data_IF_575353005834
#
_entry.id   IF_575353005834
#
_cell.length_a   1.000
_cell.length_b   1.000
_cell.length_c   1.000
_cell.angle_alpha   90.00
_cell.angle_beta   90.00
_cell.angle_gamma   90.00
#
_symmetry.space_group_name_H-M   'P 1'
#
loop_
_entity.id
_entity.type
_entity.pdbx_description
1 polymer ?
#
# COMPACT_ATOMS: atom_id res chain seq x y z
N UNK A 1 14.86 10.65 -6.10
CA UNK A 1 14.25 10.35 -7.97
C UNK A 1 15.74 9.89 -8.13
N UNK A 2 16.81 10.69 -8.60
CA UNK A 2 18.14 9.84 -9.54
C UNK A 2 18.68 8.69 -8.30
N UNK A 3 18.70 9.16 -6.90
CA UNK A 3 19.72 8.48 -5.96
C UNK A 3 19.05 7.11 -5.80
N UNK A 4 18.20 6.55 -6.60
CA UNK A 4 17.38 5.74 -6.03
C UNK A 4 16.29 4.68 -7.68
N UNK A 5 17.38 5.45 -8.73
CA UNK A 5 16.98 5.09 -10.23
C UNK A 5 15.60 5.17 -10.24
N UNK A 6 14.76 5.77 -9.73
CA UNK A 6 13.03 5.99 -10.13
C UNK A 6 12.19 4.99 -9.86
N UNK A 7 12.87 3.82 -8.85
CA UNK A 7 12.34 2.70 -8.19
C UNK A 7 11.92 2.88 -6.50
N UNK A 8 11.04 2.77 -6.40
CA UNK A 8 10.57 2.93 -4.97
C UNK A 8 10.91 4.17 -3.92
N UNK A 9 11.07 5.32 -4.49
CA UNK A 9 12.02 6.40 -4.37
C UNK A 9 11.38 6.84 -2.35
N UNK A 10 10.06 6.58 -2.50
CA UNK A 10 10.50 7.06 -0.71
C UNK A 10 10.29 6.10 -0.06
N UNK A 11 10.21 5.12 -0.35
CA UNK A 11 10.10 3.47 0.56
C UNK A 11 11.56 3.67 0.98
N UNK A 12 12.58 3.66 -0.27
CA UNK A 12 14.17 3.44 0.01
C UNK A 12 14.77 4.91 0.47
N UNK A 13 13.58 5.78 0.75
CA UNK A 13 14.31 7.41 1.21
C UNK A 13 13.65 7.13 2.56
N UNK A 14 12.56 6.10 3.20
CA UNK A 14 12.58 5.80 4.45
C UNK A 14 13.30 4.86 5.11
N UNK A 15 13.66 3.92 4.48
CA UNK A 15 14.84 3.42 4.77
C UNK A 15 16.55 3.87 5.53
N UNK A 16 16.78 4.82 4.70
CA UNK A 16 17.63 5.16 5.17
C UNK A 16 17.23 6.42 5.92
N UNK A 17 16.31 7.44 6.18
CA UNK A 17 16.46 7.72 7.35
C UNK A 17 16.30 7.62 8.67
N UNK A 18 15.65 6.65 8.52
CA UNK A 18 15.27 5.64 10.00
C UNK A 18 15.85 5.25 10.32
N UNK A 19 17.11 3.87 9.33
CA UNK A 19 18.03 3.59 9.69
C UNK A 19 19.21 4.71 10.18
N UNK A 20 19.25 5.60 9.09
CA UNK A 20 20.58 6.85 9.87
C UNK A 20 20.11 7.39 11.39
N UNK A 21 18.59 7.84 11.29
CA UNK A 21 18.08 7.98 12.84
C UNK A 21 18.40 7.05 14.06
N UNK A 22 18.23 5.88 13.61
CA UNK A 22 18.27 4.70 14.69
C UNK A 22 20.09 4.34 14.99
N UNK A 23 20.89 4.89 13.86
CA UNK A 23 22.15 4.61 14.36
C UNK A 23 22.80 5.77 15.11
N UNK A 24 22.38 7.32 15.31
CA UNK A 24 22.39 7.99 16.33
C UNK A 24 23.10 7.48 17.89
N UNK A 25 23.79 8.14 18.43
CA UNK A 25 24.29 7.70 19.44
C UNK A 25 23.34 7.41 20.33
N UNK A 26 22.30 8.37 20.85
CA UNK A 26 21.09 8.13 22.10
C UNK A 26 20.23 6.81 21.50
N UNK A 27 20.18 6.48 20.76
CA UNK A 27 19.50 4.84 20.44
C UNK A 27 20.85 3.62 20.65
N UNK A 28 22.02 3.78 20.99
CA UNK A 28 22.27 2.77 21.90
C UNK A 28 21.40 1.33 22.40
N UNK A 29 20.82 1.60 23.53
CA UNK A 29 20.68 1.19 24.22
C UNK A 29 19.11 -0.08 23.58
N UNK A 30 18.47 0.57 22.62
CA UNK A 30 17.67 0.01 21.83
C UNK A 30 18.17 -0.94 20.55
N UNK A 31 19.44 -0.30 19.91
CA UNK A 31 20.20 -1.34 19.31
C UNK A 31 20.88 -2.30 19.74
N UNK A 32 20.82 -2.21 21.03
CA UNK A 32 21.59 -3.32 21.97
C UNK A 32 20.77 -4.20 22.27
N UNK A 33 19.18 -4.31 22.61
CA UNK A 33 18.26 -4.83 22.32
C UNK A 33 17.38 -5.27 21.22
N UNK A 34 17.69 -5.22 20.13
CA UNK A 34 17.48 -5.64 19.07
C UNK A 34 18.80 -6.62 18.31
N UNK A 35 19.85 -6.25 18.34
CA UNK A 35 21.21 -7.32 18.26
C UNK A 35 22.58 -7.14 18.99
N UNK A 36 23.19 -8.33 19.00
CA UNK A 36 23.94 -8.03 19.91
C UNK A 36 25.64 -8.21 19.05
N UNK A 37 25.57 -8.72 17.35
CA UNK A 37 26.08 -9.27 16.85
C UNK A 37 26.01 -8.29 15.63
N UNK A 38 27.15 -8.87 14.76
CA UNK A 38 27.05 -8.08 13.67
C UNK A 38 26.09 -8.62 12.24
N UNK A 39 26.09 -9.90 12.33
CA UNK A 39 25.01 -10.74 11.54
C UNK A 39 23.68 -10.58 12.14
N UNK A 40 23.25 -10.43 13.30
CA UNK A 40 22.28 -10.03 14.41
C UNK A 40 21.49 -9.00 13.31
N UNK A 41 22.75 -7.85 13.22
CA UNK A 41 22.67 -6.28 12.78
C UNK A 41 22.42 -6.74 11.42
N UNK A 42 22.70 -6.94 10.62
CA UNK A 42 22.78 -7.40 8.97
C UNK A 42 21.36 -8.29 8.57
N UNK A 43 21.04 -9.64 9.46
CA UNK A 43 19.14 -9.62 9.56
C UNK A 43 18.72 -8.97 9.62
N UNK A 44 18.44 -8.16 10.95
CA UNK A 44 17.56 -7.26 11.47
C UNK A 44 17.52 -6.01 10.14
N UNK A 45 18.57 -5.63 9.34
CA UNK A 45 18.28 -4.61 8.53
C UNK A 45 17.80 -5.34 7.23
N UNK A 46 18.21 -6.38 7.01
CA UNK A 46 17.41 -7.02 5.56
C UNK A 46 15.95 -7.34 6.10
N UNK A 47 15.76 -7.46 7.38
CA UNK A 47 13.93 -7.24 7.07
C UNK A 47 13.63 -6.23 7.51
N UNK A 48 14.04 -5.12 8.21
CA UNK A 48 13.51 -3.84 7.75
C UNK A 48 13.31 -3.12 6.44
N UNK A 49 14.00 -3.71 5.98
CA UNK A 49 14.64 -3.37 4.31
C UNK A 49 13.29 -3.96 3.48
N UNK A 50 13.16 -5.59 3.78
CA UNK A 50 12.34 -6.20 2.84
C UNK A 50 10.92 -5.86 3.26
N UNK A 51 10.48 -5.45 4.54
CA UNK A 51 9.39 -4.93 5.10
C UNK A 51 8.82 -3.59 4.61
N UNK A 52 9.95 -2.75 4.56
CA UNK A 52 9.37 -1.08 4.02
C UNK A 52 9.48 -1.30 2.54
N UNK A 53 10.40 -1.95 1.69
CA UNK A 53 10.26 -1.83 0.48
C UNK A 53 9.28 -2.31 0.12
N UNK A 54 8.59 -3.65 1.02
CA UNK A 54 6.74 -4.11 0.49
C UNK A 54 5.76 -3.17 0.57
N UNK A 55 5.91 -2.18 0.86
CA UNK A 55 4.74 -0.44 1.18
C UNK A 55 4.48 -0.25 -0.47
N UNK A 56 5.72 -0.45 -1.21
CA UNK A 56 5.54 0.06 -2.33
C UNK A 56 4.71 -1.07 -3.67
N UNK A 57 3.20 -0.52 -3.40
CA UNK A 57 1.88 -1.68 -4.29
C UNK A 57 2.09 -1.42 -5.59
N UNK A 58 2.47 0.05 -5.74
CA UNK A 58 2.93 0.67 -7.20
C UNK A 58 3.83 0.19 -8.12
N UNK A 59 4.90 -0.31 -8.11
CA UNK A 59 5.76 -1.06 -8.61
C UNK A 59 5.18 -2.46 -8.99
N UNK A 60 4.67 -2.52 -10.25
CA UNK A 60 4.18 -3.99 -10.86
C UNK A 60 5.36 -5.00 -10.96
N UNK A 61 6.48 -4.60 -11.18
CA UNK A 61 7.58 -5.90 -10.99
C UNK A 61 7.86 -6.40 -9.69
N UNK A 62 7.94 -5.10 -8.23
CA UNK A 62 7.70 -6.03 -7.05
C UNK A 62 6.70 -6.99 -6.50
N UNK A 63 5.39 -5.77 -7.41
CA UNK A 63 4.17 -6.85 -6.76
C UNK A 63 4.29 -8.57 -7.34
N UNK A 64 4.58 -8.83 -8.68
CA UNK A 64 5.05 -9.98 -8.91
C UNK A 64 5.89 -10.94 -8.27
N UNK A 65 7.26 -10.06 -8.42
CA UNK A 65 8.23 -10.61 -7.34
C UNK A 65 7.79 -11.54 -5.92
N UNK A 66 6.78 -10.59 -4.99
CA UNK A 66 6.12 -11.23 -4.22
C UNK A 66 5.05 -12.33 -3.90
N UNK A 67 4.34 -12.11 -5.44
CA UNK A 67 3.21 -13.02 -5.73
C UNK A 67 4.15 -14.62 -5.79
N UNK A 68 5.16 -14.55 -6.76
CA UNK A 68 6.12 -15.58 -6.46
C UNK A 68 6.77 -16.46 -5.32
N UNK A 69 7.57 -15.04 -4.80
CA UNK A 69 8.01 -15.96 -3.39
C UNK A 69 6.60 -16.30 -2.32
N UNK A 70 5.12 -16.17 -2.43
CA UNK A 70 4.16 -16.31 -1.65
C UNK A 70 3.96 -17.85 -2.09
N UNK A 71 4.21 -18.16 -3.67
CA UNK A 71 3.36 -19.34 -4.20
C UNK A 71 4.93 -19.82 -4.08
N UNK A 72 6.03 -19.68 -4.22
CA UNK A 72 7.22 -20.87 -3.37
C UNK A 72 7.16 -21.35 -2.05
N UNK A 73 6.42 -20.16 -1.37
CA UNK A 73 6.63 -20.71 0.02
C UNK A 73 5.46 -21.33 0.86
N UNK A 74 4.27 -21.49 -0.02
CA UNK A 74 2.98 -21.70 0.70
C UNK A 74 3.01 -22.73 -0.40
N UNK A 75 2.75 -22.76 -1.83
CA UNK A 75 2.17 -23.79 -2.76
C UNK A 75 3.39 -24.78 -3.31
N UNK A 76 4.32 -24.40 -3.21
CA UNK A 76 6.25 -25.29 -4.33
C UNK A 76 6.28 -26.09 -2.56
N UNK A 77 6.07 -25.71 -1.03
CA UNK A 77 5.93 -26.30 -0.08
C UNK A 77 5.38 -27.82 0.45
N UNK A 78 3.96 -27.51 -0.49
CA UNK A 78 3.12 -28.62 -0.25
C UNK A 78 3.55 -30.16 -1.53
N UNK A 79 3.87 -29.82 -2.36
CA UNK A 79 4.59 -30.77 -3.16
C UNK A 79 6.46 -31.52 -2.79
N UNK A 80 6.06 -30.70 -1.85
CA UNK A 80 7.49 -31.63 -0.94
C UNK A 80 7.26 -32.18 0.26
N UNK A 81 5.80 -32.07 0.79
CA UNK A 81 5.15 -32.84 1.73
C UNK A 81 4.82 -33.95 1.77
N UNK A 82 4.95 -34.62 0.29
CA UNK A 82 5.44 -36.18 0.28
C UNK A 82 6.25 -36.48 0.08
N UNK A 83 7.30 -36.01 0.61
CA UNK A 83 8.61 -36.28 1.09
C UNK A 83 8.81 -36.43 2.17
N UNK A 84 9.25 -36.70 3.31
CA UNK A 84 8.87 -37.00 4.81
C UNK A 84 9.97 -36.07 5.85
N UNK A 85 10.32 -35.41 4.62
CA UNK A 85 11.54 -34.60 5.11
C UNK A 85 11.29 -33.54 6.70
N UNK A 86 11.68 -33.17 7.38
CA UNK A 86 11.05 -31.97 8.18
C UNK A 86 11.73 -30.78 7.43
N UNK A 87 10.75 -29.75 8.09
CA UNK A 87 11.36 -28.11 7.13
C UNK A 87 12.14 -27.87 8.15
N UNK A 88 13.62 -27.62 6.83
CA UNK A 88 14.80 -27.40 7.53
C UNK A 88 14.57 -26.18 8.23
N UNK A 89 15.74 -25.37 8.84
CA UNK A 89 15.14 -23.36 9.33
C UNK A 89 15.63 -23.05 8.82
N UNK A 90 15.85 -23.16 7.50
CA UNK A 90 15.68 -22.20 6.49
C UNK A 90 14.48 -21.99 5.50
N UNK A 91 13.56 -22.73 5.74
CA UNK A 91 12.27 -23.13 5.04
C UNK A 91 11.73 -22.04 6.10
N UNK A 92 11.64 -22.54 7.28
CA UNK A 92 11.24 -21.61 8.26
C UNK A 92 11.60 -19.92 8.87
N UNK A 93 12.65 -19.67 8.79
CA UNK A 93 13.08 -18.37 8.66
C UNK A 93 12.41 -17.66 6.86
N UNK A 94 12.41 -18.69 5.26
CA UNK A 94 12.09 -18.03 4.75
C UNK A 94 10.45 -17.38 4.54
N UNK A 95 9.93 -18.53 5.58
CA UNK A 95 7.96 -18.39 5.76
C UNK A 95 7.76 -17.31 6.56
N UNK A 96 8.49 -17.12 7.76
CA UNK A 96 8.67 -15.95 8.51
C UNK A 96 8.89 -14.66 7.66
N UNK A 97 9.78 -14.32 7.21
CA UNK A 97 10.11 -13.34 6.40
C UNK A 97 8.84 -12.62 5.26
N UNK A 98 8.14 -13.67 4.68
CA UNK A 98 7.03 -13.58 3.79
C UNK A 98 6.28 -13.35 4.77
N UNK A 99 5.86 -13.75 6.04
CA UNK A 99 4.67 -13.44 6.79
C UNK A 99 4.87 -12.45 6.92
N UNK A 100 5.68 -11.36 7.75
CA UNK A 100 6.22 -10.09 8.08
C UNK A 100 6.03 -9.13 6.37
N UNK A 101 6.57 -9.53 5.87
CA UNK A 101 6.09 -8.72 4.67
C UNK A 101 4.84 -8.83 4.32
N UNK A 102 3.65 -9.57 4.21
CA UNK A 102 2.18 -9.58 4.37
C UNK A 102 1.33 -8.40 5.26
N UNK A 103 1.74 -8.93 6.78
CA UNK A 103 1.52 -7.99 7.99
C UNK A 103 1.34 -6.66 7.25
N UNK A 104 2.75 -6.02 7.28
CA UNK A 104 3.25 -4.56 7.27
C UNK A 104 2.08 -4.29 5.93
N UNK A 105 2.10 -4.92 4.42
CA UNK A 105 1.20 -4.88 3.76
C UNK A 105 -0.20 -4.62 3.87
N UNK A 106 -1.21 -5.61 4.76
CA UNK A 106 -2.13 -5.78 5.38
C UNK A 106 -2.59 -4.11 5.98
N UNK A 107 -1.21 -4.20 7.09
CA UNK A 107 -1.32 -3.11 7.95
C UNK A 107 -1.46 -1.31 6.71
N UNK A 108 -0.74 -1.47 6.20
CA UNK A 108 -0.31 -0.09 5.34
C UNK A 108 -1.97 -0.49 4.69
N UNK A 109 -2.86 -1.28 4.30
CA UNK A 109 -4.33 -0.90 3.79
C UNK A 109 -5.23 -1.72 4.31
N UNK A 110 -4.87 -1.12 6.16
CA UNK A 110 -6.06 -2.16 6.99
C UNK A 110 -7.16 -1.62 6.53
N UNK A 111 -7.38 -0.06 6.83
CA UNK A 111 -8.56 0.85 6.54
C UNK A 111 -9.39 -0.16 5.60
N UNK A 112 -9.05 -0.12 3.76
CA UNK A 112 -10.20 -1.35 3.46
C UNK A 112 -10.77 -2.30 3.99
N UNK A 113 -9.86 -2.59 5.34
CA UNK A 113 -10.80 -3.83 5.41
C UNK A 113 -11.39 -3.66 7.17
N UNK A 114 -11.94 -2.71 7.33
CA UNK A 114 -12.69 -2.24 8.36
C UNK A 114 -13.40 -1.68 8.41
N UNK A 115 -14.21 -1.24 9.34
CA UNK A 115 -15.95 -0.98 9.23
C UNK A 115 -16.18 -0.24 8.14
N UNK A 116 -17.49 0.29 7.40
CA UNK A 116 -17.29 1.12 6.06
C UNK A 116 -17.63 2.39 6.43
N UNK A 117 -17.30 3.46 7.73
CA UNK A 117 -17.17 4.49 8.67
C UNK A 117 -15.55 5.03 8.18
N UNK A 118 -14.82 3.73 8.65
CA UNK A 118 -13.34 3.95 9.07
C UNK A 118 -12.66 4.27 7.78
N UNK A 119 -13.66 3.30 6.98
CA UNK A 119 -12.76 3.14 5.19
C UNK A 119 -13.12 4.45 4.87
N UNK A 120 -14.34 4.52 4.80
CA UNK A 120 -15.04 6.46 3.83
C UNK A 120 -14.10 7.07 4.26
N UNK A 121 -13.88 7.33 5.88
CA UNK A 121 -12.75 8.64 6.43
C UNK A 121 -11.38 8.51 5.76
N UNK A 122 -11.08 7.36 5.80
CA UNK A 122 -9.33 7.40 5.46
C UNK A 122 -9.16 7.25 3.66
N UNK A 123 -9.98 6.75 2.94
CA UNK A 123 -10.46 7.17 1.64
C UNK A 123 -10.76 8.53 1.20
N UNK A 124 -11.39 9.01 2.30
CA UNK A 124 -11.32 10.51 1.99
C UNK A 124 -10.20 11.10 2.00
N UNK A 125 -9.18 11.38 2.73
CA UNK A 125 -8.26 11.73 3.21
C UNK A 125 -7.31 11.62 2.47
N UNK A 126 -7.43 10.49 1.81
CA UNK A 126 -6.05 9.85 0.65
C UNK A 126 -6.75 10.86 -0.30
N UNK A 127 -8.06 10.98 -0.97
CA UNK A 127 -8.34 12.04 -1.86
C UNK A 127 -8.10 13.56 -1.82
N UNK A 128 -8.22 13.73 -0.40
CA UNK A 128 -7.60 15.18 -0.38
C UNK A 128 -6.45 15.31 -0.57
N UNK A 129 -5.93 14.48 0.16
CA UNK A 129 -4.09 14.63 -0.37
C UNK A 129 -3.53 14.27 -1.95
N UNK A 130 -4.60 13.40 -2.58
CA UNK A 130 -4.20 13.76 -4.19
C UNK A 130 -4.57 15.00 -4.93
N UNK A 131 -5.83 15.58 -4.27
CA UNK A 131 -6.14 17.16 -4.72
C UNK A 131 -5.68 17.87 -4.56
N UNK A 132 -4.82 17.85 -3.47
CA UNK A 132 -4.13 18.84 -2.78
C UNK A 132 -2.82 18.58 -4.45
N UNK A 133 -1.75 17.55 -4.30
CA UNK A 133 -0.84 17.18 -5.20
C UNK A 133 -1.38 17.41 -6.23
N UNK A 134 -2.32 17.59 -6.94
CA UNK A 134 -2.45 17.57 -8.35
C UNK A 134 -2.63 18.99 -8.27
N UNK A 135 -3.26 20.17 -7.30
CA UNK A 135 -4.12 21.13 -7.62
C UNK A 135 -2.39 22.46 -7.81
N UNK A 136 -1.60 21.62 -6.69
CA UNK A 136 -0.13 21.97 -6.66
C UNK A 136 1.25 21.61 -7.49
N UNK A 137 0.92 20.89 -8.42
CA UNK A 137 1.33 20.45 -9.38
C UNK A 137 2.61 19.24 -9.46
N UNK A 138 2.24 19.06 -7.96
CA UNK A 138 2.66 17.58 -7.75
C UNK A 138 2.37 16.46 -8.22
N UNK A 139 1.23 16.17 -8.81
CA UNK A 139 0.70 14.50 -9.64
C UNK A 139 0.02 15.33 -10.60
N UNK A 140 0.21 14.43 -11.74
CA UNK A 140 -0.12 14.39 -12.90
C UNK A 140 -1.63 14.17 -13.63
N UNK A 141 -2.23 13.69 -12.55
CA UNK A 141 -3.88 13.01 -13.25
C UNK A 141 -4.68 13.57 -12.47
N UNK A 142 -5.67 14.39 -12.59
CA UNK A 142 -6.99 14.55 -12.00
C UNK A 142 -7.59 13.74 -10.98
N UNK A 143 -7.83 13.71 -10.02
CA UNK A 143 -7.70 12.43 -8.95
C UNK A 143 -9.93 12.37 -8.80
N UNK A 144 -10.42 13.13 -9.97
CA UNK A 144 -11.67 13.05 -9.93
C UNK A 144 -12.46 12.42 -11.20
N UNK A 145 -11.31 12.07 -12.04
CA UNK A 145 -12.03 11.67 -13.22
C UNK A 145 -11.44 9.64 -13.16
N UNK A 146 -11.30 9.11 -11.71
CA UNK A 146 -11.32 7.74 -12.04
C UNK A 146 -11.56 6.79 -10.65
N UNK A 147 -11.63 8.09 -9.40
CA UNK A 147 -11.50 7.40 -8.10
C UNK A 147 -12.71 6.46 -8.08
N UNK A 148 -13.83 6.16 -8.38
CA UNK A 148 -14.59 5.65 -8.31
C UNK A 148 -14.15 3.60 -9.15
N UNK A 149 -13.90 4.12 -10.03
CA UNK A 149 -13.25 2.81 -10.94
C UNK A 149 -11.98 2.69 -10.52
N UNK A 150 -11.20 3.56 -10.01
CA UNK A 150 -10.25 2.70 -9.34
C UNK A 150 -10.44 2.47 -8.02
N UNK A 151 -11.17 2.88 -7.17
CA UNK A 151 -11.31 1.96 -6.18
C UNK A 151 -12.16 0.53 -6.35
N UNK A 152 -13.24 0.41 -6.91
CA UNK A 152 -13.44 -0.65 -7.48
C UNK A 152 -12.54 -2.10 -7.78
N UNK A 153 -11.44 -0.70 -8.60
CA UNK A 153 -10.37 -1.79 -9.44
C UNK A 153 -9.05 -2.38 -7.93
N UNK A 154 -9.04 -1.41 -7.18
CA UNK A 154 -8.72 -1.79 -5.84
C UNK A 154 -8.52 -2.79 -4.99
N UNK A 155 -10.02 -2.98 -5.09
CA UNK A 155 -10.94 -3.80 -3.96
C UNK A 155 -10.46 -4.94 -4.94
N UNK A 156 -11.06 -5.00 -6.01
CA UNK A 156 -11.08 -6.46 -6.70
C UNK A 156 -9.76 -7.25 -7.02
N UNK A 157 -8.71 -6.73 -7.42
CA UNK A 157 -7.34 -7.24 -7.88
C UNK A 157 -6.08 -6.65 -6.57
N UNK A 158 -6.48 -5.82 -5.43
CA UNK A 158 -5.28 -5.83 -4.62
C UNK A 158 -6.14 -6.37 -3.30
N UNK A 159 -6.35 -5.58 -2.88
CA UNK A 159 -7.26 -5.53 -0.96
C UNK A 159 -8.12 -7.04 -0.81
N UNK A 160 -9.12 -7.89 -2.17
CA UNK A 160 -9.86 -8.90 -1.74
C UNK A 160 -8.71 -10.35 -1.90
N UNK A 161 -7.76 -9.86 -2.26
CA UNK A 161 -6.49 -10.94 -2.72
C UNK A 161 -5.70 -11.12 -1.61
N UNK A 162 -5.51 -9.79 -1.51
CA UNK A 162 -4.74 -9.49 0.48
C UNK A 162 -5.16 -10.23 1.26
N UNK A 163 -6.39 -10.13 1.77
CA UNK A 163 -7.39 -10.46 2.52
C UNK A 163 -7.45 -12.28 2.33
N UNK A 164 -7.72 -12.98 1.53
CA UNK A 164 -7.67 -13.94 1.03
C UNK A 164 -6.77 -14.82 1.16
N UNK A 165 -5.41 -13.83 1.16
CA UNK A 165 -3.98 -14.55 1.50
C UNK A 165 -4.24 -14.37 2.90
N UNK A 166 -4.54 -13.50 3.65
CA UNK A 166 -4.31 -13.76 5.14
C UNK A 166 -5.31 -14.48 5.84
N UNK A 167 -6.43 -14.67 5.46
CA UNK A 167 -7.27 -15.90 5.58
C UNK A 167 -6.25 -17.14 5.24
N UNK A 168 -5.90 -17.48 4.51
CA UNK A 168 -4.99 -18.68 4.48
C UNK A 168 -3.52 -19.29 4.93
N UNK A 169 -3.37 -17.64 5.48
CA UNK A 169 -1.95 -18.03 5.99
C UNK A 169 -2.26 -18.55 7.52
N UNK A 170 -3.49 -18.08 8.05
CA UNK A 170 -3.78 -19.16 9.60
C UNK A 170 -3.00 -17.92 10.64
N UNK A 171 -2.45 -17.53 10.38
CA UNK A 171 -1.49 -16.65 11.25
C UNK A 171 -2.47 -16.20 12.28
N UNK A 172 -3.44 -15.38 11.82
CA UNK A 172 -4.17 -14.29 12.80
C UNK A 172 -5.59 -14.91 13.13
N UNK A 173 -5.55 -15.83 13.04
CA UNK A 173 -6.26 -16.72 13.38
C UNK A 173 -8.27 -16.76 13.23
N UNK A 174 -9.27 -16.21 13.87
CA UNK A 174 -10.43 -15.94 13.91
C UNK A 174 -10.58 -14.52 13.44
N UNK A 175 -9.69 -13.51 13.31
CA UNK A 175 -9.63 -11.96 13.01
C UNK A 175 -9.03 -11.98 11.82
N UNK A 176 -9.06 -13.29 10.71
CA UNK A 176 -8.81 -12.88 9.22
C UNK A 176 -10.37 -12.85 8.86
N UNK A 177 -11.08 -13.57 8.82
CA UNK A 177 -12.34 -14.08 8.82
C UNK A 177 -12.93 -12.68 8.51
N UNK A 178 -12.72 -11.72 9.77
CA UNK A 178 -13.64 -10.71 9.56
C UNK A 178 -12.65 -9.68 8.67
N UNK A 179 -11.77 -9.52 8.36
CA UNK A 179 -11.01 -8.87 7.12
C UNK A 179 -11.12 -9.17 5.81
N UNK A 180 -11.78 -10.27 5.80
CA UNK A 180 -12.20 -10.68 4.22
C UNK A 180 -13.56 -10.02 4.30
N UNK A 181 -14.77 -10.24 5.28
CA UNK A 181 -15.82 -10.15 5.29
C UNK A 181 -16.16 -8.46 4.73
N UNK A 182 -15.13 -7.58 6.11
CA UNK A 182 -15.56 -6.46 5.64
C UNK A 182 -14.68 -5.75 4.58
N UNK A 183 -13.86 -6.09 3.91
CA UNK A 183 -13.41 -6.06 2.31
C UNK A 183 -14.19 -6.15 1.26
N UNK A 184 -15.19 -7.73 1.39
CA UNK A 184 -15.83 -7.98 0.64
C UNK A 184 -17.40 -6.50 0.57
N UNK A 185 -18.09 -6.70 2.24
CA UNK A 185 -18.64 -5.72 2.05
C UNK A 185 -18.46 -4.38 1.98
N UNK A 186 -17.54 -3.67 2.07
CA UNK A 186 -16.97 -2.39 1.75
C UNK A 186 -16.53 -2.07 0.27
N UNK A 187 -16.29 -2.90 -0.49
CA UNK A 187 -16.29 -3.41 -2.26
C UNK A 187 -18.04 -3.06 -2.95
N UNK A 188 -18.59 -4.06 -1.96
CA UNK A 188 -20.41 -3.60 -2.20
C UNK A 188 -20.89 -2.63 -1.94
N UNK A 189 -20.25 -1.73 -0.66
CA UNK A 189 -21.27 -0.61 -0.67
C UNK A 189 -20.57 0.37 -1.55
N UNK A 190 -19.21 0.81 -1.80
CA UNK A 190 -18.30 1.33 -2.37
C UNK A 190 -19.31 1.12 -3.72
N UNK A 191 -19.81 0.14 -4.37
CA UNK A 191 -20.15 -0.29 -5.86
C UNK A 191 -21.82 0.50 -5.82
N UNK A 192 -22.31 0.65 -4.64
CA UNK A 192 -23.85 0.75 -4.41
C UNK A 192 -23.63 2.45 -4.54
N UNK A 193 -22.55 3.17 -3.39
CA UNK A 193 -22.46 4.14 -2.94
C UNK A 193 -21.69 5.21 -3.37
N UNK A 194 -20.25 4.65 -4.20
CA UNK A 194 -19.33 5.17 -3.99
C UNK A 194 -19.15 6.46 -4.93
N UNK A 195 -20.02 6.61 -6.29
CA UNK A 195 -20.40 7.55 -6.93
C UNK A 195 -21.23 8.92 -6.47
N UNK A 196 -21.68 8.95 -5.36
CA UNK A 196 -22.35 9.68 -4.01
C UNK A 196 -21.64 9.90 -3.19
N UNK A 197 -20.43 8.97 -2.76
CA UNK A 197 -19.38 9.87 -1.86
C UNK A 197 -18.24 10.07 -2.41
N UNK A 198 -17.94 9.96 -3.55
CA UNK A 198 -17.01 10.71 -4.46
C UNK A 198 -17.56 12.10 -4.77
N UNK A 199 -19.10 12.21 -5.14
CA UNK A 199 -19.74 13.74 -5.35
C UNK A 199 -19.32 14.83 -3.73
N UNK A 200 -19.94 13.60 -2.55
CA UNK A 200 -19.38 14.66 -0.90
C UNK A 200 -17.79 14.74 -0.79
N UNK A 201 -17.09 13.79 -1.50
CA UNK A 201 -15.67 13.80 -1.34
C UNK A 201 -15.57 15.73 -1.67
N UNK A 202 -15.23 15.78 -3.20
CA UNK A 202 -15.53 16.72 -3.66
C UNK A 202 -16.10 18.48 -3.07
N UNK A 203 -17.12 18.36 -2.71
CA UNK A 203 -17.81 19.27 -1.87
C UNK A 203 -17.24 19.29 -0.47
N UNK A 204 -16.93 18.63 0.35
CA UNK A 204 -16.14 18.38 1.03
C UNK A 204 -14.57 19.18 1.26
N UNK A 205 -14.11 18.94 0.48
CA UNK A 205 -12.74 19.62 -0.41
C UNK A 205 -12.81 21.29 -0.50
N UNK A 206 -14.07 21.15 -1.45
CA UNK A 206 -14.12 22.46 -1.20
C UNK A 206 -14.24 23.41 -0.07
N UNK A 207 -14.88 23.08 0.84
CA UNK A 207 -15.28 23.83 1.52
C UNK A 207 -14.26 23.38 2.78
N UNK A 208 -13.19 22.57 2.81
CA UNK A 208 -12.64 22.67 3.31
C UNK A 208 -10.92 23.27 3.25
N UNK A 209 -11.08 23.67 1.59
CA UNK A 209 -9.74 23.80 1.24
C UNK A 209 -10.22 24.88 0.32
N UNK A 210 -10.66 26.28 1.05
CA UNK A 210 -10.97 27.16 -0.13
C UNK A 210 -10.53 27.73 -0.65
N UNK A 211 -9.33 28.26 -0.48
CA UNK A 211 -7.50 28.69 -0.71
C UNK A 211 -7.03 27.85 -1.75
N UNK A 212 -7.14 26.51 -1.89
CA UNK A 212 -6.21 25.20 -2.43
C UNK A 212 -7.95 25.27 -3.90
N UNK A 213 -8.68 25.42 -3.49
CA UNK A 213 -10.12 24.69 -4.49
C UNK A 213 -10.05 26.33 -5.89
N UNK A 214 -9.29 27.12 -5.88
CA UNK A 214 -9.18 28.42 -6.72
C UNK A 214 -7.85 27.90 -7.27
N UNK A 215 -7.06 27.23 -6.74
CA UNK A 215 -6.11 26.59 -8.20
C UNK A 215 -6.42 25.00 -8.87
N UNK A 216 -7.74 24.75 -8.11
CA UNK A 216 -8.34 23.34 -8.84
C UNK A 216 -8.98 23.59 -9.94
N UNK A 217 -9.66 25.05 -9.97
CA UNK A 217 -10.42 26.01 -11.16
C UNK A 217 -9.93 26.03 -11.69
N UNK A 218 -8.36 26.56 -11.97
CA UNK A 218 -7.69 27.58 -12.31
C UNK A 218 -7.19 26.33 -13.47
N UNK A 219 -6.88 25.01 -12.76
CA UNK A 219 -6.01 24.09 -13.17
C UNK A 219 -6.60 23.33 -14.01
N UNK A 220 -8.19 22.76 -14.01
CA UNK A 220 -9.06 22.57 -14.49
C UNK A 220 -9.24 23.15 -15.83
N UNK A 221 -9.43 24.68 -15.83
CA UNK A 221 -9.65 25.65 -16.94
C UNK A 221 -8.36 25.47 -18.03
N UNK A 222 -6.94 25.27 -17.32
CA UNK A 222 -5.63 24.68 -18.47
C UNK A 222 -5.88 23.55 -19.23
N UNK A 223 -6.58 22.42 -18.08
CA UNK A 223 -6.54 20.94 -18.60
C UNK A 223 -7.67 21.03 -19.88
N UNK A 224 -8.47 21.62 -20.12
CA UNK A 224 -9.66 21.77 -20.85
C UNK A 224 -9.15 22.18 -21.86
N UNK A 225 -8.64 23.42 -22.01
CA UNK A 225 -7.84 24.01 -23.12
C UNK A 225 -6.71 23.24 -23.71
N UNK A 226 -6.19 22.36 -22.57
CA UNK A 226 -5.19 22.14 -23.79
C UNK A 226 -5.28 20.76 -24.57
N UNK A 227 -6.69 20.15 -23.69
CA UNK A 227 -7.54 18.97 -24.09
C UNK A 227 -8.02 19.91 -25.68
N UNK A 228 -9.28 20.62 -25.80
CA UNK A 228 -9.12 21.45 -27.25
C UNK A 228 -8.81 21.73 -27.96
N UNK A 229 -7.20 22.13 -27.78
CA UNK A 229 -6.60 22.52 -28.75
C UNK A 229 -6.05 20.94 -29.03
N UNK A 230 -5.75 20.14 -28.69
CA UNK A 230 -5.26 18.86 -29.52
C UNK A 230 -6.49 18.46 -30.41
N UNK A 231 -7.62 17.83 -30.01
CA UNK A 231 -8.81 18.09 -30.75
C UNK A 231 -9.00 18.23 -32.26
N UNK A 232 -8.22 20.02 -32.18
CA UNK A 232 -8.50 20.87 -33.27
C UNK A 232 -7.03 20.86 -34.01
N UNK A 233 -6.51 19.50 -33.42
CA UNK A 233 -5.43 19.06 -34.42
C UNK A 233 -5.25 18.00 -35.42
N UNK A 234 -6.50 17.07 -34.85
CA UNK A 234 -6.42 16.05 -35.81
C UNK A 234 -7.88 16.39 -36.80
#
# INVERSE_FOLDING_TARGET
AKQYNNKSVAEQHSVDLGWDLLMQERFEDLRLCIYCNREEKKRFRQLVVNSVMATDIVDKDLRQLRNDRWDKAFHCSQQAAEDNSSPGMVDVNRKATIVIEHIIQASDVAHCMQHWHVYCKWNERLYQEMMIAWCCGRAGKDPTEGWFSGEIWFFDNYIIPLAKKLEECGVFGVSSDEYLNYALENRREWEMKGRDVCKSMLSNFKDQYPHIWSQYEARLAVAAAVAAADENKE
#
